data_IF_063301781075
#
_entry.id   IF_063301781075
#
_cell.length_a   1.000
_cell.length_b   1.000
_cell.length_c   1.000
_cell.angle_alpha   90.00
_cell.angle_beta   90.00
_cell.angle_gamma   90.00
#
_symmetry.space_group_name_H-M   'P 1'
#
loop_
_entity.id
_entity.type
_entity.pdbx_description
1 polymer ?
#
# COMPACT_ATOMS: atom_id res chain seq x y z
N UNK A 1 2.47 -59.41 14.23
CA UNK A 1 1.82 -59.09 12.56
C UNK A 1 1.56 -57.96 12.46
N UNK A 2 0.15 -58.07 13.73
CA UNK A 2 -0.92 -56.38 12.96
C UNK A 2 -0.35 -55.42 13.64
N UNK A 3 0.77 -55.17 14.58
CA UNK A 3 1.77 -53.97 14.61
C UNK A 3 2.66 -53.82 13.46
N UNK A 4 3.58 -54.75 13.13
CA UNK A 4 4.44 -54.63 12.04
C UNK A 4 3.73 -53.81 10.55
N UNK A 5 2.65 -54.42 10.35
CA UNK A 5 1.66 -53.89 9.06
C UNK A 5 1.53 -52.29 9.66
N UNK A 6 0.83 -51.86 10.45
CA UNK A 6 1.10 -50.43 10.91
C UNK A 6 2.38 -49.58 10.97
N UNK A 7 3.37 -49.76 11.51
CA UNK A 7 4.60 -49.35 11.08
C UNK A 7 4.93 -49.41 9.45
N UNK A 8 4.97 -50.38 8.69
CA UNK A 8 4.83 -49.85 7.12
C UNK A 8 4.41 -49.17 6.62
N UNK A 9 2.88 -49.33 7.27
CA UNK A 9 2.03 -48.18 6.87
C UNK A 9 2.52 -47.03 7.18
N UNK A 10 2.62 -46.85 8.11
CA UNK A 10 3.31 -45.26 8.54
C UNK A 10 4.39 -44.41 7.99
N UNK A 11 5.63 -45.48 7.80
CA UNK A 11 6.55 -45.41 6.97
C UNK A 11 6.44 -45.14 5.67
N UNK A 12 5.30 -45.47 4.99
CA UNK A 12 4.51 -45.47 3.98
C UNK A 12 4.21 -44.43 3.82
N UNK A 13 3.21 -43.60 4.52
CA UNK A 13 2.24 -42.24 4.19
C UNK A 13 3.49 -41.56 4.87
N UNK A 14 4.44 -41.50 5.52
CA UNK A 14 6.10 -41.00 5.94
C UNK A 14 6.36 -40.58 4.74
N UNK A 15 6.88 -41.33 4.14
CA UNK A 15 7.80 -41.06 2.91
C UNK A 15 7.06 -40.75 1.74
N UNK A 16 5.85 -40.59 1.85
CA UNK A 16 5.14 -39.82 0.41
C UNK A 16 4.35 -38.33 0.72
N UNK A 17 4.27 -38.09 2.23
CA UNK A 17 4.15 -36.96 2.77
C UNK A 17 4.89 -36.12 2.52
N UNK A 18 6.38 -35.97 1.50
CA UNK A 18 7.11 -34.75 1.94
C UNK A 18 6.93 -34.06 0.54
N UNK A 19 6.33 -33.64 0.02
CA UNK A 19 6.27 -32.25 -0.88
C UNK A 19 7.74 -31.37 -1.15
N UNK A 20 9.17 -31.87 -1.71
CA UNK A 20 9.68 -31.15 -1.83
C UNK A 20 9.18 -30.38 -3.11
N UNK A 21 8.67 -28.79 -2.66
CA UNK A 21 9.03 -27.94 -3.89
C UNK A 21 10.14 -27.66 -4.67
N UNK A 22 10.13 -28.21 -6.24
CA UNK A 22 11.66 -27.72 -6.68
C UNK A 22 12.31 -26.93 -6.80
N UNK A 23 13.26 -26.48 -6.95
CA UNK A 23 14.20 -25.39 -6.84
C UNK A 23 13.80 -24.40 -7.76
N UNK A 24 13.37 -24.93 -9.08
CA UNK A 24 12.54 -24.06 -9.88
C UNK A 24 11.13 -22.98 -8.71
N UNK A 25 10.42 -24.10 -8.23
CA UNK A 25 9.29 -23.79 -7.83
C UNK A 25 9.55 -22.76 -6.30
N UNK A 26 10.89 -22.88 -5.93
CA UNK A 26 11.39 -21.87 -5.07
C UNK A 26 11.60 -20.46 -5.60
N UNK A 27 12.51 -20.52 -6.36
CA UNK A 27 12.68 -19.11 -7.43
C UNK A 27 11.80 -18.15 -7.81
N UNK A 28 10.55 -19.04 -8.67
CA UNK A 28 9.62 -18.70 -8.82
C UNK A 28 8.68 -18.08 -7.33
N UNK A 29 8.76 -18.37 -6.12
CA UNK A 29 8.30 -18.00 -5.30
C UNK A 29 9.09 -16.57 -4.76
N UNK A 30 10.38 -17.04 -4.66
CA UNK A 30 11.10 -15.83 -4.12
C UNK A 30 11.09 -14.73 -4.95
N UNK A 31 11.27 -15.12 -6.41
CA UNK A 31 10.88 -13.77 -7.48
C UNK A 31 9.72 -13.20 -6.64
N UNK A 32 8.36 -13.75 -7.04
CA UNK A 32 7.09 -12.91 -6.95
C UNK A 32 7.15 -12.20 -5.32
N UNK A 33 7.90 -12.62 -4.60
CA UNK A 33 7.48 -12.04 -3.51
C UNK A 33 8.61 -10.53 -2.86
N UNK A 34 9.61 -10.94 -4.15
CA UNK A 34 10.46 -9.26 -4.26
C UNK A 34 9.28 -8.66 -5.55
N UNK A 35 8.86 -8.80 -6.31
CA UNK A 35 8.15 -7.97 -6.95
C UNK A 35 7.07 -7.49 -6.05
N UNK A 36 6.27 -7.98 -4.90
CA UNK A 36 5.20 -7.74 -4.32
C UNK A 36 5.86 -7.24 -2.85
N UNK A 37 7.57 -6.35 -2.94
CA UNK A 37 7.56 -6.19 -2.10
C UNK A 37 7.98 -6.36 -0.72
N UNK A 38 8.02 -7.86 -0.61
CA UNK A 38 8.48 -8.98 1.04
C UNK A 38 7.33 -8.85 1.10
N UNK A 39 5.89 -8.26 0.83
CA UNK A 39 4.44 -7.99 1.56
C UNK A 39 4.90 -7.15 2.60
N UNK A 40 5.09 -5.95 2.30
CA UNK A 40 5.82 -4.70 3.28
C UNK A 40 5.39 -3.75 2.52
N UNK A 41 5.29 -2.87 3.18
CA UNK A 41 4.70 -1.32 2.78
C UNK A 41 5.65 -1.02 1.47
N UNK A 42 5.47 -0.58 0.47
CA UNK A 42 6.76 -0.64 -0.56
C UNK A 42 6.34 1.07 -1.03
N UNK A 43 5.45 1.93 -0.26
CA UNK A 43 5.01 3.23 0.00
C UNK A 43 5.57 4.16 1.32
N UNK A 44 7.28 3.71 1.64
CA UNK A 44 7.86 4.67 2.15
C UNK A 44 8.71 4.99 1.52
N UNK A 45 9.47 6.25 2.45
CA UNK A 45 10.92 6.99 2.12
C UNK A 45 12.11 5.39 2.00
N UNK A 46 12.07 5.05 3.11
CA UNK A 46 12.97 3.84 3.19
C UNK A 46 13.39 2.72 2.37
N UNK A 47 11.84 2.50 1.45
CA UNK A 47 12.06 1.82 0.43
C UNK A 47 12.04 2.81 -1.36
N UNK A 48 12.50 3.85 -0.80
CA UNK A 48 12.77 4.64 -2.27
C UNK A 48 11.66 5.47 -2.65
N UNK A 49 10.42 4.96 -2.20
CA UNK A 49 9.02 5.63 -2.96
C UNK A 49 9.30 6.96 -2.71
N UNK A 50 8.86 7.45 -3.85
CA UNK A 50 8.64 9.72 -3.97
C UNK A 50 7.45 10.29 -4.23
N UNK A 51 7.28 11.70 -3.52
CA UNK A 51 5.82 11.97 -4.27
C UNK A 51 6.37 13.11 -5.26
N UNK A 52 6.28 12.62 -6.34
CA UNK A 52 7.09 13.31 -7.67
C UNK A 52 6.11 14.86 -7.69
N UNK A 53 4.94 14.94 -7.14
CA UNK A 53 4.91 16.12 -7.42
C UNK A 53 4.67 17.00 -5.93
N UNK A 54 5.15 16.75 -5.37
CA UNK A 54 5.66 17.24 -4.12
C UNK A 54 5.43 18.67 -4.25
N UNK A 55 6.41 19.37 -4.89
CA UNK A 55 6.15 21.12 -5.22
C UNK A 55 4.99 21.39 -5.69
N UNK A 56 3.80 20.59 -5.41
CA UNK A 56 2.62 21.16 -6.06
C UNK A 56 1.80 21.36 -4.46
N UNK A 57 1.75 20.48 -3.41
CA UNK A 57 1.23 19.84 -2.23
C UNK A 57 2.17 21.29 -0.84
N UNK A 58 1.02 20.96 -0.43
CA UNK A 58 1.73 21.67 1.12
C UNK A 58 2.24 21.12 2.17
N UNK A 59 3.03 20.78 2.88
CA UNK A 59 3.63 20.11 3.94
C UNK A 59 3.37 20.43 5.23
N UNK A 60 2.10 20.19 6.19
CA UNK A 60 2.06 20.53 7.59
C UNK A 60 2.64 20.17 8.62
N UNK A 61 3.15 20.33 10.09
CA UNK A 61 3.74 19.84 10.76
C UNK A 61 5.67 19.49 11.14
N UNK A 62 6.19 20.56 10.73
CA UNK A 62 7.86 20.72 10.12
C UNK A 62 8.19 19.27 10.16
N UNK A 63 9.63 19.81 9.59
CA UNK A 63 10.29 19.23 8.60
C UNK A 63 10.58 18.26 8.82
N UNK A 64 10.75 17.46 9.98
CA UNK A 64 10.80 15.83 10.03
C UNK A 64 9.58 14.90 10.25
N UNK A 65 8.49 15.24 10.21
CA UNK A 65 7.40 14.29 9.77
C UNK A 65 6.37 15.02 9.45
N UNK A 66 6.16 15.82 8.31
CA UNK A 66 5.17 16.31 7.48
C UNK A 66 4.60 15.11 5.90
N UNK A 67 5.85 14.20 5.95
CA UNK A 67 5.62 13.11 4.56
C UNK A 67 4.50 11.90 5.40
N UNK A 68 3.86 12.05 4.15
CA UNK A 68 2.74 10.88 4.41
C UNK A 68 3.56 9.18 4.18
N UNK A 69 4.52 9.26 4.03
CA UNK A 69 5.34 8.46 2.97
C UNK A 69 6.47 7.81 4.28
N UNK A 70 6.09 8.38 6.00
CA UNK A 70 6.88 8.03 6.87
C UNK A 70 6.23 7.02 7.47
N UNK A 71 7.09 6.29 8.03
CA UNK A 71 7.46 4.86 8.67
C UNK A 71 6.27 4.92 9.65
N UNK A 72 6.41 5.90 10.86
CA UNK A 72 5.58 5.39 11.82
C UNK A 72 5.25 7.22 11.88
N UNK A 73 3.76 6.82 12.37
CA UNK A 73 3.04 8.10 12.91
C UNK A 73 2.95 8.84 14.28
N UNK A 74 4.36 9.73 14.46
CA UNK A 74 4.50 10.44 15.73
C UNK A 74 3.98 11.45 15.65
N UNK A 75 3.76 12.30 16.86
CA UNK A 75 2.95 13.31 17.11
C UNK A 75 4.09 14.33 17.39
N UNK A 76 3.67 15.53 16.50
CA UNK A 76 4.18 16.79 16.52
C UNK A 76 3.83 17.47 17.98
N UNK A 77 4.78 18.54 18.04
CA UNK A 77 5.06 19.26 19.89
C UNK A 77 3.27 19.63 19.54
N UNK A 78 2.82 19.46 20.47
CA UNK A 78 1.59 20.24 21.16
C UNK A 78 0.22 19.10 19.92
N UNK A 79 0.42 17.76 19.93
CA UNK A 79 -0.14 16.87 19.87
C UNK A 79 -1.15 16.92 18.38
N UNK A 80 -0.43 17.60 17.60
CA UNK A 80 -1.20 17.67 16.10
C UNK A 80 -0.28 16.90 15.28
N UNK A 81 -0.77 16.20 14.37
CA UNK A 81 -0.26 14.80 13.26
C UNK A 81 0.46 15.77 12.31
N UNK A 82 1.50 15.46 11.50
CA UNK A 82 1.94 16.08 10.30
C UNK A 82 1.08 15.43 9.50
N UNK A 83 0.89 16.50 8.21
CA UNK A 83 0.04 15.99 6.57
C UNK A 83 0.56 16.93 5.92
N UNK A 84 -0.02 16.15 4.56
CA UNK A 84 0.09 16.75 3.71
C UNK A 84 -1.22 17.42 2.86
N UNK A 85 -1.41 18.41 2.28
CA UNK A 85 -2.56 18.96 1.90
C UNK A 85 -2.36 19.27 0.37
N UNK A 86 -3.62 18.35 -0.65
CA UNK A 86 -3.55 18.58 -1.62
C UNK A 86 -4.74 19.17 -1.51
N UNK A 87 -4.26 20.32 -2.75
CA UNK A 87 -5.09 21.57 -3.07
C UNK A 87 -6.96 20.58 -3.66
N UNK A 88 -7.67 21.40 -3.41
CA UNK A 88 -9.05 21.26 -4.23
C UNK A 88 -8.80 20.74 -5.23
N UNK A 89 -9.74 19.63 -6.37
CA UNK A 89 -9.17 19.08 -7.51
C UNK A 89 -7.52 18.88 -8.43
N UNK A 90 -6.56 18.58 -7.25
CA UNK A 90 -5.71 18.36 -6.78
C UNK A 90 -5.18 16.97 -6.66
N UNK A 91 -3.90 16.55 -6.68
CA UNK A 91 -3.67 15.22 -6.72
C UNK A 91 -2.52 14.81 -5.36
N UNK A 92 -2.63 13.89 -5.14
CA UNK A 92 -0.97 13.31 -4.87
C UNK A 92 -0.49 12.33 -5.81
N UNK A 93 0.68 12.84 -5.98
CA UNK A 93 0.93 11.02 -7.12
C UNK A 93 2.35 10.45 -6.60
N UNK A 94 2.58 9.52 -6.12
CA UNK A 94 3.50 8.52 -5.65
C UNK A 94 3.89 7.68 -6.30
N UNK A 95 5.54 7.89 -6.68
CA UNK A 95 6.26 6.92 -7.52
C UNK A 95 7.13 5.95 -6.37
N UNK A 96 7.04 4.59 -6.44
CA UNK A 96 7.42 3.53 -6.36
C UNK A 96 8.75 3.45 -6.63
N UNK A 97 9.68 2.83 -5.81
CA UNK A 97 10.92 2.56 -6.33
C UNK A 97 11.40 1.60 -7.66
N UNK A 98 10.51 0.61 -7.60
CA UNK A 98 10.16 -0.08 -8.98
C UNK A 98 9.22 -0.71 -9.01
N UNK A 99 8.77 -1.42 -9.93
CA UNK A 99 7.60 -2.19 -10.42
C UNK A 99 6.98 -2.86 -8.96
N UNK A 100 5.53 -2.51 -8.39
CA UNK A 100 5.40 -3.27 -7.76
C UNK A 100 4.03 -4.29 -7.33
N UNK A 101 4.15 -5.51 -7.67
CA UNK A 101 2.47 -6.01 -7.96
C UNK A 101 1.83 -6.11 -6.21
N UNK A 102 0.80 -5.37 -6.54
CA UNK A 102 -0.17 -4.62 -4.92
C UNK A 102 -0.92 -4.81 -5.40
N UNK A 103 -2.51 -5.18 -4.44
CA UNK A 103 -3.54 -5.15 -4.46
C UNK A 103 -4.23 -4.18 -3.13
N UNK A 104 -3.22 -3.69 -2.24
CA UNK A 104 -3.72 -2.93 -1.39
C UNK A 104 -2.95 -1.45 -1.25
N UNK A 105 -4.34 -0.57 -1.06
CA UNK A 105 -3.56 0.59 -0.65
C UNK A 105 -4.37 1.49 0.58
N UNK A 106 -3.34 1.61 1.87
CA UNK A 106 -4.40 2.24 2.96
C UNK A 106 -4.23 3.81 2.60
N UNK A 107 -4.93 4.96 3.08
CA UNK A 107 -5.04 6.28 3.11
C UNK A 107 -5.24 6.63 4.50
N UNK A 108 -4.42 6.89 5.09
CA UNK A 108 -4.49 7.94 6.51
C UNK A 108 -5.39 9.35 6.23
N UNK A 109 -6.88 9.72 6.27
CA UNK A 109 -6.95 10.97 6.75
C UNK A 109 -6.93 11.69 7.84
N UNK A 110 -6.90 12.85 7.81
CA UNK A 110 -7.38 13.94 8.33
C UNK A 110 -8.39 13.95 9.46
N UNK A 111 -8.68 13.30 10.85
CA UNK A 111 -9.90 12.93 11.33
C UNK A 111 -10.05 14.40 12.58
N UNK A 112 -11.09 15.52 11.79
CA UNK A 112 -11.59 16.19 12.30
C UNK A 112 -12.61 16.55 12.05
N UNK A 113 -14.21 16.69 13.16
CA UNK A 113 -15.33 16.36 12.96
C UNK A 113 -16.35 17.25 12.10
N UNK A 114 -16.04 17.62 11.22
CA UNK A 114 -16.49 18.49 10.14
C UNK A 114 -16.17 18.39 8.55
N UNK A 115 -14.91 17.51 8.18
CA UNK A 115 -13.78 17.71 6.66
C UNK A 115 -14.69 16.31 6.36
N UNK A 116 -15.58 16.06 5.20
CA UNK A 116 -15.77 15.47 4.35
C UNK A 116 -14.66 15.87 2.89
N UNK A 117 -14.03 14.58 2.92
CA UNK A 117 -13.23 14.17 1.96
C UNK A 117 -13.90 13.39 0.61
N UNK A 118 -13.59 14.09 -0.75
CA UNK A 118 -14.03 13.38 -2.28
C UNK A 118 -12.71 12.93 -3.01
N UNK A 119 -12.67 11.71 -2.61
CA UNK A 119 -11.43 11.50 -3.91
C UNK A 119 -11.55 9.95 -4.63
N UNK A 120 -10.76 9.73 -5.67
CA UNK A 120 -10.17 8.55 -6.16
C UNK A 120 -8.84 8.10 -6.18
N UNK A 121 -8.65 6.70 -5.99
CA UNK A 121 -7.53 6.44 -6.56
C UNK A 121 -7.10 6.19 -7.83
N UNK A 122 -6.10 5.81 -8.63
CA UNK A 122 -5.83 6.07 -9.96
C UNK A 122 -4.23 5.00 -9.85
N UNK A 123 -4.51 4.17 -10.39
CA UNK A 123 -3.54 3.18 -10.46
C UNK A 123 -2.39 3.72 -12.14
N UNK A 124 -1.30 4.06 -11.90
CA UNK A 124 -0.62 3.87 -12.80
C UNK A 124 0.65 2.62 -13.87
N UNK A 125 -0.04 1.81 -14.81
CA UNK A 125 0.41 0.97 -15.21
C UNK A 125 1.92 1.28 -15.58
N UNK A 126 3.37 0.32 -15.75
CA UNK A 126 4.83 0.10 -16.84
C UNK A 126 4.17 0.64 -17.98
N UNK A 127 3.00 0.63 -18.99
CA UNK A 127 2.85 1.03 -20.04
C UNK A 127 2.06 2.17 -20.00
N UNK A 128 2.66 3.36 -18.81
CA UNK A 128 2.11 4.46 -18.49
C UNK A 128 0.25 4.36 -18.77
N UNK A 129 -0.44 3.24 -18.72
CA UNK A 129 -1.78 3.41 -18.83
C UNK A 129 -2.35 4.00 -17.12
N UNK A 130 -3.72 4.19 -17.12
CA UNK A 130 -4.56 4.78 -16.14
C UNK A 130 -5.48 3.98 -15.78
N UNK A 131 -5.66 3.69 -14.53
CA UNK A 131 -7.48 2.65 -13.95
C UNK A 131 -7.79 3.55 -12.59
N UNK A 132 -9.03 3.65 -12.86
CA UNK A 132 -9.36 4.19 -11.55
C UNK A 132 -10.19 2.79 -10.99
N UNK A 133 -9.31 2.69 -9.82
CA UNK A 133 -9.29 1.66 -8.75
C UNK A 133 -10.76 1.97 -7.79
N UNK A 134 -11.01 2.86 -7.19
CA UNK A 134 -11.72 3.76 -6.11
C UNK A 134 -12.25 4.80 -6.46
N UNK A 135 -13.19 4.78 -5.93
CA UNK A 135 -13.66 6.70 -5.63
C UNK A 135 -14.74 6.85 -4.75
N UNK A 136 -14.31 7.68 -3.84
CA UNK A 136 -15.52 8.18 -2.45
C UNK A 136 -15.87 9.48 -2.74
N UNK A 137 -17.51 9.50 -2.58
CA UNK A 137 -17.91 10.65 -2.92
C UNK A 137 -18.49 11.59 -1.79
N UNK A 138 -17.97 11.24 -0.79
CA UNK A 138 -18.23 11.25 0.87
C UNK A 138 -17.60 10.62 1.92
N UNK A 139 -16.06 10.76 2.00
CA UNK A 139 -14.77 10.22 3.16
C UNK A 139 -15.13 10.93 4.43
N UNK A 140 -15.33 10.57 5.29
CA UNK A 140 -15.24 11.22 6.79
C UNK A 140 -13.39 11.27 7.21
N UNK A 141 -13.56 11.66 7.90
CA UNK A 141 -11.82 11.38 8.34
C UNK A 141 -11.21 10.34 9.05
N UNK A 142 -10.23 9.95 9.32
CA UNK A 142 -9.87 8.31 9.31
C UNK A 142 -8.98 7.70 8.22
N UNK A 143 -9.42 6.38 8.49
CA UNK A 143 -8.47 5.10 7.36
C UNK A 143 -9.53 4.84 6.71
N UNK A 144 -8.83 4.69 5.06
CA UNK A 144 -9.45 3.60 4.55
C UNK A 144 -8.51 2.79 3.64
N UNK A 145 -8.87 1.51 3.96
CA UNK A 145 -8.35 0.73 3.00
C UNK A 145 -9.19 0.37 1.54
N UNK A 146 -8.55 0.62 0.25
CA UNK A 146 -8.84 0.96 -1.05
C UNK A 146 -8.26 -0.80 -1.66
N UNK A 147 -9.14 -1.53 -1.39
CA UNK A 147 -8.52 -3.22 -2.32
C UNK A 147 -9.27 -3.34 -3.81
N UNK A 148 -8.36 -4.01 -4.44
CA UNK A 148 -8.01 -4.08 -6.11
C UNK A 148 -7.62 -5.22 -6.50
N UNK A 149 -7.78 -5.44 -7.49
CA UNK A 149 -7.07 -6.63 -8.06
C UNK A 149 -5.59 -6.85 -8.17
N UNK A 150 -4.88 -7.40 -8.15
CA UNK A 150 -3.11 -8.14 -8.09
C UNK A 150 -2.79 -7.05 -9.24
N UNK A 151 -2.33 -6.29 -9.28
CA UNK A 151 -1.68 -5.57 -10.36
C UNK A 151 -0.49 -5.25 -10.21
N UNK A 152 0.36 -4.95 -11.30
CA UNK A 152 1.95 -4.34 -11.41
C UNK A 152 1.93 -3.23 -11.42
N UNK A 153 2.11 -2.28 -10.76
CA UNK A 153 2.08 -0.93 -10.60
C UNK A 153 3.31 -0.16 -10.67
N UNK A 154 3.34 0.74 -11.18
CA UNK A 154 4.78 1.27 -11.16
C UNK A 154 4.32 3.28 -10.41
N UNK A 155 3.26 3.61 -10.19
CA UNK A 155 3.11 4.71 -9.54
C UNK A 155 1.50 4.76 -9.44
N UNK A 156 0.83 5.10 -8.10
CA UNK A 156 -0.46 5.63 -8.22
C UNK A 156 -0.73 7.69 -7.68
N UNK A 157 -2.11 7.52 -7.97
CA UNK A 157 -2.67 8.84 -7.75
C UNK A 157 -3.98 8.81 -6.77
N UNK A 158 -4.07 9.48 -5.74
CA UNK A 158 -5.21 10.01 -5.00
C UNK A 158 -5.65 11.49 -5.28
N UNK A 159 -6.65 11.40 -5.90
CA UNK A 159 -6.95 12.91 -6.55
C UNK A 159 -8.16 13.37 -5.73
N UNK A 160 -8.16 14.34 -5.37
CA UNK A 160 -9.75 15.23 -4.96
C UNK A 160 -10.00 15.45 -6.24
N UNK A 161 -11.85 14.99 -6.11
CA UNK A 161 -12.81 14.81 -7.33
C UNK A 161 -13.67 15.76 -7.29
N UNK A 162 -14.11 16.71 -6.29
CA UNK A 162 -14.92 17.40 -5.91
C UNK A 162 -14.88 17.71 -4.00
N UNK A 163 -13.70 18.12 -3.46
CA UNK A 163 -14.05 18.43 -2.66
C UNK A 163 -14.29 19.77 -2.20
N UNK A 164 -14.61 19.89 -1.35
CA UNK A 164 -15.23 21.51 -0.82
C UNK A 164 -14.16 22.11 0.26
N UNK A 165 -13.36 21.19 0.39
CA UNK A 165 -11.62 20.94 1.47
C UNK A 165 -10.61 20.07 0.65
N UNK A 166 -9.01 20.90 0.52
CA UNK A 166 -8.28 20.32 0.34
C UNK A 166 -8.01 18.71 0.88
N UNK A 167 -7.79 17.83 0.49
CA UNK A 167 -7.24 16.62 0.89
C UNK A 167 -6.29 16.91 2.05
N UNK A 168 -6.23 16.28 3.10
CA UNK A 168 -5.41 16.20 4.26
C UNK A 168 -5.12 15.06 4.61
N UNK A 169 -3.87 14.44 4.61
CA UNK A 169 -3.23 13.02 4.40
C UNK A 169 -2.59 13.11 4.93
N UNK A 170 -2.15 12.11 6.49
CA UNK A 170 -1.64 11.69 7.31
C UNK A 170 -0.25 10.70 6.80
N UNK A 171 -0.94 9.53 6.26
CA UNK A 171 -0.05 8.48 5.69
C UNK A 171 -0.91 7.58 4.39
N UNK A 172 0.00 7.74 3.75
CA UNK A 172 -0.22 6.21 3.06
C UNK A 172 0.71 5.01 2.90
N UNK A 173 -0.20 3.72 2.34
CA UNK A 173 0.42 2.81 2.82
C UNK A 173 0.29 1.99 1.25
N UNK A 174 1.13 1.00 0.44
CA UNK A 174 0.71 0.33 -0.46
C UNK A 174 1.56 -1.29 0.16
N UNK A 175 0.58 -2.44 -0.40
CA UNK A 175 1.39 -3.81 -0.61
C UNK A 175 0.63 -4.75 -1.28
N UNK A 176 1.05 -6.06 -0.82
CA UNK A 176 0.28 -7.01 -1.59
C UNK A 176 -0.44 -7.37 -0.13
N UNK A 177 -1.64 -8.17 -0.17
CA UNK A 177 -2.30 -8.26 1.07
C UNK A 177 -2.69 -9.45 0.43
N UNK A 178 -2.89 -10.57 1.39
CA UNK A 178 -3.58 -12.10 1.22
C UNK A 178 -4.85 -12.25 1.58
#
# INVERSE_FOLDING_TARGET
MQKIILIIYLLFVITNSATTYSDQDLMILIERSQIRGDYQDVVNERSGALISNARQLTFYGDQFNNSPLRDAIYDIAAGSKGYVLAPVLGKIRLDLLQEYEINTIVIWFYDLTAITYKFKVTLVYPDDSEEVVYTNSSAAGGIYRVTFNDSLVKSFLITDISGTQPLQVIKIQAFYAF
#
